data_IF_383675249903
#
_entry.id   IF_383675249903
#
_cell.length_a   1.000
_cell.length_b   1.000
_cell.length_c   1.000
_cell.angle_alpha   90.00
_cell.angle_beta   90.00
_cell.angle_gamma   90.00
#
_symmetry.space_group_name_H-M   'P 1'
#
loop_
_entity.id
_entity.type
_entity.pdbx_description
1 polymer ?
#
# COMPACT_ATOMS: atom_id res chain seq x y z
N UNK A 1 7.77 -17.20 -8.55
CA UNK A 1 7.74 -15.94 -8.92
C UNK A 1 6.81 -15.40 -7.90
N UNK A 2 7.20 -13.54 -7.94
CA UNK A 2 6.37 -12.54 -6.75
C UNK A 2 5.48 -12.18 -8.08
N UNK A 3 4.35 -11.72 -7.27
CA UNK A 3 3.57 -11.09 -8.06
C UNK A 3 3.94 -9.75 -7.67
N UNK A 4 3.93 -8.40 -8.85
CA UNK A 4 3.80 -6.92 -9.24
C UNK A 4 2.48 -6.54 -9.64
N UNK A 5 2.37 -5.29 -8.59
CA UNK A 5 1.31 -4.13 -9.19
C UNK A 5 1.88 -2.73 -9.16
N UNK A 6 1.03 -2.11 -9.94
CA UNK A 6 1.05 -0.94 -9.62
C UNK A 6 -0.39 -0.37 -9.25
N UNK A 7 -0.33 0.51 -8.34
CA UNK A 7 -1.13 1.70 -8.27
C UNK A 7 -0.89 3.15 -7.98
N UNK A 8 -1.97 3.87 -8.93
CA UNK A 8 -1.83 4.96 -9.11
C UNK A 8 -2.89 5.84 -7.80
N UNK A 9 -2.17 6.53 -7.08
CA UNK A 9 -2.85 7.31 -6.08
C UNK A 9 -4.00 8.51 -6.45
N UNK A 10 -4.58 8.62 -5.58
CA UNK A 10 -5.23 10.03 -5.64
C UNK A 10 -5.60 10.68 -3.91
N UNK A 11 -5.21 11.68 -4.28
CA UNK A 11 -5.54 12.58 -2.94
C UNK A 11 -4.85 12.88 -1.69
N UNK A 12 -3.26 12.26 -2.21
CA UNK A 12 -2.00 12.19 -1.35
C UNK A 12 -0.81 12.86 -2.02
N UNK A 13 0.12 12.87 -1.25
CA UNK A 13 1.43 13.32 -1.56
C UNK A 13 2.18 12.61 -2.43
N UNK A 14 1.62 11.00 -2.50
CA UNK A 14 2.51 10.13 -3.36
C UNK A 14 1.44 10.19 -4.77
N UNK A 15 2.28 9.62 -5.70
CA UNK A 15 1.91 9.27 -6.91
C UNK A 15 1.34 8.17 -7.32
N UNK A 16 2.13 7.18 -7.11
CA UNK A 16 2.23 5.79 -7.06
C UNK A 16 2.32 4.53 -5.95
N UNK A 17 2.02 3.76 -6.11
CA UNK A 17 2.90 2.49 -5.13
C UNK A 17 3.06 1.31 -6.20
N UNK A 18 4.45 1.14 -5.68
CA UNK A 18 4.49 -0.53 -6.12
C UNK A 18 4.81 -1.69 -5.60
N UNK A 19 3.96 -2.10 -5.56
CA UNK A 19 3.81 -3.59 -4.93
C UNK A 19 4.41 -4.87 -5.34
N UNK A 20 4.70 -5.47 -4.57
CA UNK A 20 5.16 -6.91 -4.81
C UNK A 20 4.73 -7.90 -3.90
N UNK A 21 4.21 -8.88 -4.53
CA UNK A 21 3.50 -9.71 -3.21
C UNK A 21 4.54 -11.23 -3.63
N UNK A 22 4.23 -12.32 -2.27
CA UNK A 22 4.68 -13.49 -2.72
C UNK A 22 3.65 -14.17 -3.80
N UNK A 23 4.35 -15.63 -4.03
CA UNK A 23 4.26 -16.15 -5.09
C UNK A 23 2.18 -16.65 -4.42
N UNK A 24 1.84 -16.63 -3.27
CA UNK A 24 0.22 -17.25 -2.94
C UNK A 24 -0.77 -15.81 -3.26
N UNK A 25 0.39 -14.63 -3.40
CA UNK A 25 -0.52 -13.49 -3.21
C UNK A 25 -0.95 -13.12 -1.99
N UNK A 26 -0.73 -13.20 -0.79
CA UNK A 26 -1.24 -13.11 0.39
C UNK A 26 -0.43 -12.44 1.34
N UNK A 27 1.25 -12.69 0.76
CA UNK A 27 2.21 -11.88 2.05
C UNK A 27 3.12 -10.81 1.24
N UNK A 28 2.78 -9.83 1.88
CA UNK A 28 3.68 -8.24 1.31
C UNK A 28 5.22 -8.59 1.21
N UNK A 29 5.86 -8.29 -0.05
CA UNK A 29 7.49 -8.49 -0.16
C UNK A 29 8.23 -7.20 -0.10
N UNK A 30 7.39 -6.87 -0.87
CA UNK A 30 7.72 -5.24 -1.14
C UNK A 30 6.98 -4.40 -1.45
N UNK A 31 7.40 -2.72 -0.75
CA UNK A 31 6.10 -1.66 -1.14
C UNK A 31 6.63 -0.37 -0.99
N UNK A 32 7.07 0.19 -2.80
CA UNK A 32 8.03 1.37 -3.12
C UNK A 32 6.49 2.58 -3.33
N UNK A 33 7.11 3.32 -2.66
CA UNK A 33 5.82 5.08 -2.83
C UNK A 33 6.84 5.59 -3.88
N UNK A 34 6.30 6.48 -4.62
CA UNK A 34 6.59 7.39 -5.76
C UNK A 34 6.33 8.01 -5.51
N UNK A 35 6.81 9.42 -4.36
CA UNK A 35 6.77 11.06 -4.12
C UNK A 35 6.37 11.07 -2.58
N UNK A 36 6.01 12.29 -2.98
CA UNK A 36 5.42 12.01 -0.98
C UNK A 36 6.99 12.37 -0.40
N UNK A 37 6.23 12.38 1.45
CA UNK A 37 7.24 12.51 2.55
C UNK A 37 8.05 10.99 2.56
N UNK A 38 8.79 11.05 1.71
CA UNK A 38 10.16 10.11 1.14
C UNK A 38 10.53 9.05 2.87
N UNK A 39 10.67 10.23 3.54
CA UNK A 39 11.30 9.04 5.10
C UNK A 39 9.95 8.53 5.73
N UNK A 40 8.65 8.80 5.75
CA UNK A 40 7.67 8.21 6.24
C UNK A 40 7.04 6.97 5.65
N UNK A 41 6.96 7.47 4.09
CA UNK A 41 6.55 6.17 3.33
C UNK A 41 7.28 5.16 3.00
N UNK A 42 8.98 5.47 3.36
CA UNK A 42 9.73 4.10 3.73
C UNK A 42 9.55 3.35 4.68
N UNK A 43 9.11 4.11 6.02
CA UNK A 43 8.93 3.53 7.11
C UNK A 43 7.87 2.91 7.41
N UNK A 44 6.73 3.23 6.53
CA UNK A 44 5.42 2.44 5.94
C UNK A 44 5.77 0.75 5.29
N UNK A 45 6.38 1.27 4.21
CA UNK A 45 6.86 0.30 3.58
C UNK A 45 7.74 -1.18 4.27
N UNK A 46 8.77 -0.56 5.38
CA UNK A 46 9.56 -2.02 6.35
C UNK A 46 8.74 -1.78 6.99
N UNK A 47 7.42 -1.38 7.20
CA UNK A 47 6.74 -1.92 8.04
C UNK A 47 5.84 -3.16 8.30
N UNK A 48 5.35 -2.86 6.54
CA UNK A 48 4.12 -3.97 5.85
C UNK A 48 4.98 -4.76 5.22
N UNK A 49 6.38 -4.78 5.17
CA UNK A 49 6.89 -6.15 4.36
C UNK A 49 6.79 -7.18 5.45
N UNK A 50 6.17 -8.12 4.61
CA UNK A 50 6.68 -9.64 5.39
C UNK A 50 4.81 -9.90 6.25
N UNK A 51 4.29 -8.71 6.23
CA UNK A 51 3.00 -9.36 6.16
C UNK A 51 1.71 -9.61 6.18
N UNK A 52 0.65 -9.79 6.25
CA UNK A 52 -0.65 -10.17 5.19
C UNK A 52 -1.40 -9.46 4.45
N UNK A 53 -1.67 -9.71 3.30
CA UNK A 53 -2.25 -8.14 2.64
C UNK A 53 -3.77 -8.27 3.68
N UNK A 54 -3.96 -8.81 3.91
CA UNK A 54 -5.49 -8.20 4.87
C UNK A 54 -5.33 -7.83 6.17
N UNK A 55 -3.93 -8.23 6.77
CA UNK A 55 -3.56 -7.47 8.44
C UNK A 55 -3.50 -6.00 7.66
N UNK A 56 -2.95 -5.78 6.91
CA UNK A 56 -2.66 -4.20 6.34
C UNK A 56 -3.66 -3.75 6.02
N UNK A 57 -4.60 -4.53 4.98
CA UNK A 57 -5.60 -3.66 4.85
C UNK A 57 -6.89 -3.35 6.02
N UNK A 58 -6.91 -4.26 7.03
CA UNK A 58 -7.41 -3.95 8.55
C UNK A 58 -7.09 -2.77 9.09
N UNK A 59 -5.72 -2.62 9.55
CA UNK A 59 -4.60 -1.69 9.83
C UNK A 59 -4.61 0.20 9.30
N UNK A 60 -4.86 -0.18 7.88
CA UNK A 60 -4.41 1.21 7.37
C UNK A 60 -5.92 1.43 6.80
N UNK A 61 -7.00 0.78 6.42
CA UNK A 61 -7.97 1.37 5.89
C UNK A 61 -8.78 2.41 6.50
N UNK A 62 -8.98 3.69 6.31
CA UNK A 62 -9.48 4.76 6.99
C UNK A 62 -8.81 5.77 7.32
N UNK A 63 -7.72 5.91 7.94
CA UNK A 63 -6.53 6.69 8.40
C UNK A 63 -6.37 7.83 7.02
N UNK A 64 -6.97 8.98 7.04
CA UNK A 64 -6.91 10.41 6.80
C UNK A 64 -5.50 11.17 7.85
N UNK A 65 -5.36 12.08 6.51
CA UNK A 65 -3.93 12.78 6.43
C UNK A 65 -4.98 14.31 7.01
N UNK A 66 -4.70 14.60 7.85
CA UNK A 66 -5.44 15.99 8.63
C UNK A 66 -6.94 16.06 8.12
N UNK A 67 -7.05 17.40 7.23
CA UNK A 67 -8.73 17.36 6.17
C UNK A 67 -8.77 16.77 5.26
N UNK A 68 -7.50 15.95 4.77
CA UNK A 68 -8.30 14.99 3.41
C UNK A 68 -8.72 14.18 3.50
N UNK A 69 -9.62 13.69 2.87
CA UNK A 69 -10.36 12.14 2.94
C UNK A 69 -9.62 10.80 2.95
N UNK A 70 -8.49 10.84 2.61
CA UNK A 70 -7.24 9.60 2.41
C UNK A 70 -6.16 9.95 2.80
N UNK A 71 -4.93 9.08 2.89
CA UNK A 71 -3.78 9.42 3.07
C UNK A 71 -2.64 8.16 2.37
N UNK A 72 -1.56 8.07 2.41
CA UNK A 72 -0.48 6.91 1.44
C UNK A 72 -1.27 5.84 2.32
N UNK A 73 -1.15 5.91 3.42
CA UNK A 73 -1.51 4.51 4.06
C UNK A 73 -2.44 3.60 3.14
N UNK A 74 -3.69 4.75 3.64
CA UNK A 74 -5.46 4.26 3.02
C UNK A 74 -5.50 4.05 1.73
N UNK A 75 -4.45 4.36 0.86
CA UNK A 75 -4.26 4.53 -0.23
C UNK A 75 -3.58 2.78 -1.20
N UNK A 76 -2.75 2.57 0.00
CA UNK A 76 -1.92 1.61 0.12
C UNK A 76 -3.03 0.49 0.57
N UNK A 77 -3.62 0.90 1.85
CA UNK A 77 -5.31 -0.15 2.00
C UNK A 77 -6.23 -0.27 0.75
N UNK A 78 -6.17 0.36 -0.29
CA UNK A 78 -7.04 0.57 -1.19
C UNK A 78 -6.40 -0.37 -2.79
N UNK A 79 -5.23 0.02 -2.66
CA UNK A 79 -4.90 -1.02 -3.26
C UNK A 79 -4.32 -2.20 -3.54
N UNK A 80 -4.15 -2.92 -2.10
CA UNK A 80 -4.10 -4.23 -1.98
C UNK A 80 -5.64 -4.50 -1.94
N UNK A 81 -6.47 -4.01 -1.32
CA UNK A 81 -7.82 -4.15 -1.62
C UNK A 81 -8.09 -4.50 -3.04
N UNK A 82 -8.07 -3.70 -3.86
CA UNK A 82 -8.47 -3.81 -5.02
C UNK A 82 -7.90 -5.13 -5.83
N UNK A 83 -6.35 -5.48 -5.03
CA UNK A 83 -5.53 -6.64 -5.94
C UNK A 83 -6.44 -7.68 -5.52
N UNK A 84 -6.88 -7.74 -4.21
CA UNK A 84 -7.02 -9.11 -3.70
C UNK A 84 -8.46 -9.15 -4.55
N UNK A 85 -9.32 -7.93 -4.93
CA UNK A 85 -10.88 -8.62 -5.81
C UNK A 85 -10.86 -8.34 -6.68
N UNK A 86 -9.64 -8.66 -7.91
CA UNK A 86 -8.86 -9.06 -8.74
C UNK A 86 -8.84 -10.87 -9.03
N UNK A 87 -8.27 -11.28 -7.38
CA UNK A 87 -8.13 -12.66 -7.58
C UNK A 87 -9.14 -13.68 -7.30
#
# INVERSE_FOLDING_TARGET
MSEHYTYKTFGTCSQKIDIELSDDGETIESVVFTGGCNGNLKGIGALVKGNKIDDVITKLSGIKCGFKPTSCPDQLAKALKQIKEQK
#
